data_IF_603028804294
#
_entry.id   IF_603028804294
#
_cell.length_a   1.000
_cell.length_b   1.000
_cell.length_c   1.000
_cell.angle_alpha   90.00
_cell.angle_beta   90.00
_cell.angle_gamma   90.00
#
_symmetry.space_group_name_H-M   'P 1'
#
loop_
_entity.id
_entity.type
_entity.pdbx_description
1 polymer ?
#
# COMPACT_ATOMS: atom_id res chain seq x y z
N UNK A 1 -9.31 22.41 -7.11
CA UNK A 1 -8.21 22.00 -7.98
C UNK A 1 -8.64 20.26 -7.81
N UNK A 2 -9.38 20.02 -8.84
CA UNK A 2 -10.14 18.53 -9.02
C UNK A 2 -8.77 17.62 -9.12
N UNK A 3 -8.66 16.69 -8.13
CA UNK A 3 -7.78 15.41 -8.71
C UNK A 3 -7.76 14.94 -9.26
N UNK A 4 -8.67 14.57 -10.28
CA UNK A 4 -9.39 13.76 -11.50
C UNK A 4 -8.36 13.59 -12.60
N UNK A 5 -7.62 13.75 -12.98
CA UNK A 5 -6.30 13.80 -13.73
C UNK A 5 -5.41 12.82 -13.58
N UNK A 6 -5.26 12.45 -12.51
CA UNK A 6 -4.17 11.76 -11.71
C UNK A 6 -4.29 10.65 -12.10
N UNK A 7 -5.71 9.74 -12.35
CA UNK A 7 -6.03 8.40 -12.72
C UNK A 7 -6.37 8.17 -13.89
N UNK A 8 -5.84 8.66 -14.92
CA UNK A 8 -6.14 8.91 -16.01
C UNK A 8 -5.51 8.15 -16.99
N UNK A 9 -4.25 7.80 -16.58
CA UNK A 9 -3.12 7.22 -17.43
C UNK A 9 -3.36 5.61 -16.87
N UNK A 10 -4.37 4.93 -15.96
CA UNK A 10 -3.92 3.59 -15.44
C UNK A 10 -5.37 3.15 -15.86
N UNK A 11 -5.38 2.16 -16.47
CA UNK A 11 -6.40 1.25 -16.93
C UNK A 11 -7.35 0.54 -15.97
N UNK A 12 -8.62 0.11 -16.57
CA UNK A 12 -9.50 -0.74 -15.24
C UNK A 12 -9.02 -1.53 -14.64
N UNK A 13 -8.21 -2.63 -15.23
CA UNK A 13 -7.90 -4.08 -15.06
C UNK A 13 -6.56 -3.40 -13.72
N UNK A 14 -6.02 -2.75 -13.74
CA UNK A 14 -5.12 -2.05 -12.98
C UNK A 14 -5.35 -1.79 -12.08
N UNK A 15 -5.95 -1.03 -11.80
CA UNK A 15 -7.08 -0.44 -10.91
C UNK A 15 -8.11 -1.17 -10.14
N UNK A 16 -8.85 -2.68 -10.39
CA UNK A 16 -9.42 -3.25 -10.17
C UNK A 16 -8.33 -4.36 -9.52
N UNK A 17 -7.18 -4.91 -10.45
CA UNK A 17 -6.17 -5.74 -9.49
C UNK A 17 -5.54 -4.95 -7.85
N UNK A 18 -5.50 -3.51 -8.27
CA UNK A 18 -4.82 -3.43 -7.36
C UNK A 18 -5.98 -2.85 -5.72
N UNK A 19 -7.13 -2.69 -6.48
CA UNK A 19 -7.90 -2.29 -5.24
C UNK A 19 -7.77 -4.07 -4.70
N UNK A 20 -8.27 -4.93 -5.38
CA UNK A 20 -8.28 -6.30 -4.62
C UNK A 20 -6.99 -6.66 -4.16
N UNK A 21 -6.25 -6.55 -3.99
CA UNK A 21 -4.76 -6.78 -3.54
C UNK A 21 -5.04 -5.81 -1.91
N UNK A 22 -5.32 -4.33 -2.28
CA UNK A 22 -5.64 -3.23 -0.93
C UNK A 22 -6.75 -3.85 0.37
N UNK A 23 -7.68 -4.69 -0.96
CA UNK A 23 -8.67 -4.99 -0.20
C UNK A 23 -9.09 -5.02 1.47
N UNK A 24 -8.42 -5.93 1.81
CA UNK A 24 -7.98 -6.27 3.49
C UNK A 24 -7.29 -5.16 4.17
N UNK A 25 -6.49 -4.32 3.67
CA UNK A 25 -5.60 -3.54 4.45
C UNK A 25 -7.07 -2.41 4.73
N UNK A 26 -7.20 -2.10 3.39
CA UNK A 26 -8.20 -1.03 3.61
C UNK A 26 -9.53 -1.79 4.34
N UNK A 27 -10.05 -3.08 4.74
CA UNK A 27 -10.70 -3.21 5.69
C UNK A 27 -10.52 -2.71 7.41
N UNK A 28 -9.11 -2.64 7.49
CA UNK A 28 -8.85 -2.79 9.07
C UNK A 28 -9.01 -1.57 9.54
N UNK A 29 -9.38 -0.26 8.63
CA UNK A 29 -9.37 1.43 9.19
C UNK A 29 -10.28 1.46 10.37
N UNK A 30 -9.74 2.04 11.25
CA UNK A 30 -10.20 2.80 12.68
C UNK A 30 -11.32 3.12 12.28
N UNK A 31 -11.68 4.30 11.58
CA UNK A 31 -12.69 5.34 11.64
C UNK A 31 -12.88 5.17 10.27
N UNK A 32 -13.59 4.07 9.50
CA UNK A 32 -14.18 3.83 7.79
C UNK A 32 -15.26 4.92 7.46
N UNK A 33 -15.71 5.75 8.70
CA UNK A 33 -16.79 6.75 8.56
C UNK A 33 -16.62 7.76 7.45
N UNK A 34 -15.17 8.48 7.23
CA UNK A 34 -14.95 9.32 6.87
C UNK A 34 -15.43 9.20 5.19
N UNK A 35 -14.30 7.76 4.93
CA UNK A 35 -14.41 7.53 3.21
C UNK A 35 -15.74 6.82 3.22
N UNK A 36 -16.52 6.31 4.16
CA UNK A 36 -17.61 5.69 4.11
C UNK A 36 -18.85 6.87 3.16
N UNK A 37 -18.71 7.90 3.99
CA UNK A 37 -19.86 8.70 4.31
C UNK A 37 -19.18 9.41 2.18
N UNK A 38 -18.20 9.64 1.75
CA UNK A 38 -17.59 10.00 0.43
C UNK A 38 -18.10 8.82 -0.55
N UNK A 39 -18.11 7.70 -0.07
CA UNK A 39 -18.56 6.52 -1.28
C UNK A 39 -20.01 6.90 -1.38
N UNK A 40 -20.51 6.75 -0.55
CA UNK A 40 -22.21 7.06 -0.40
C UNK A 40 -22.63 8.13 -1.27
N UNK A 41 -22.00 8.99 -1.20
CA UNK A 41 -22.05 10.73 -1.82
C UNK A 41 -21.88 10.40 -3.24
N UNK A 42 -21.34 9.74 -3.25
CA UNK A 42 -21.19 9.03 -4.88
C UNK A 42 -21.73 7.88 -5.43
N UNK A 43 -22.64 7.29 -4.55
CA UNK A 43 -23.64 5.90 -4.88
C UNK A 43 -22.90 4.70 -5.18
N UNK A 44 -21.52 5.07 -4.64
CA UNK A 44 -20.73 3.56 -4.29
C UNK A 44 -21.16 3.02 -3.45
N UNK A 45 -22.31 3.37 -2.54
CA UNK A 45 -22.05 2.22 -1.56
C UNK A 45 -23.85 2.22 -1.45
N UNK A 46 -24.62 0.90 -0.74
CA UNK A 46 -25.47 1.32 -0.79
C UNK A 46 -26.23 1.94 0.84
N UNK A 47 -27.07 2.09 0.79
CA UNK A 47 -27.58 2.85 2.05
C UNK A 47 -27.95 1.50 3.24
N UNK A 48 -28.17 0.85 2.53
CA UNK A 48 -28.34 -0.85 3.92
C UNK A 48 -27.05 -1.29 4.26
N UNK A 49 -25.73 -1.65 3.39
CA UNK A 49 -24.44 -1.45 3.84
C UNK A 49 -24.29 -0.44 4.04
N UNK A 50 -24.36 0.86 4.07
CA UNK A 50 -23.72 2.13 4.90
C UNK A 50 -24.61 1.62 6.29
N UNK A 51 -25.70 1.35 6.68
CA UNK A 51 -26.42 1.13 8.03
C UNK A 51 -26.02 0.66 8.73
N UNK A 52 -25.10 -0.91 8.29
CA UNK A 52 -24.48 -1.73 8.71
C UNK A 52 -22.92 -1.75 9.23
N UNK A 53 -22.29 -0.49 9.09
CA UNK A 53 -21.44 -0.24 9.41
C UNK A 53 -21.61 0.96 10.57
N UNK A 54 -22.93 1.67 10.54
CA UNK A 54 -23.45 2.55 11.43
C UNK A 54 -23.58 1.72 13.17
N UNK A 55 -24.61 0.76 12.69
CA UNK A 55 -24.82 -0.17 13.87
C UNK A 55 -23.70 -1.01 14.14
N UNK A 56 -22.61 -1.31 13.70
CA UNK A 56 -21.71 -2.15 14.38
C UNK A 56 -21.23 -1.50 15.41
N UNK A 57 -21.16 -2.34 16.12
CA UNK A 57 -20.63 -1.97 17.61
C UNK A 57 -18.73 -1.76 17.84
N UNK A 58 -18.86 -2.95 17.56
CA UNK A 58 -17.54 -3.40 17.90
C UNK A 58 -16.11 -3.62 16.50
N UNK A 59 -15.10 -3.10 16.98
CA UNK A 59 -14.14 -2.99 16.07
C UNK A 59 -13.86 -4.17 14.90
N UNK A 60 -14.06 -5.22 15.22
CA UNK A 60 -14.05 -6.79 14.51
C UNK A 60 -15.23 -6.96 13.30
N UNK A 61 -16.40 -6.21 14.15
CA UNK A 61 -17.50 -6.03 12.87
C UNK A 61 -17.66 -5.02 12.20
N UNK A 62 -17.39 -3.94 12.61
CA UNK A 62 -16.94 -2.72 11.56
C UNK A 62 -15.79 -3.27 10.68
N UNK A 63 -14.59 -3.78 10.68
CA UNK A 63 -13.99 -4.72 9.91
C UNK A 63 -15.00 -5.39 9.00
N UNK A 64 -15.42 -6.21 9.57
CA UNK A 64 -16.29 -7.65 8.69
C UNK A 64 -16.95 -6.82 7.69
N UNK A 65 -18.06 -5.96 8.07
CA UNK A 65 -18.59 -5.08 7.66
C UNK A 65 -18.04 -4.01 6.30
N UNK A 66 -17.00 -3.55 6.66
CA UNK A 66 -16.06 -3.15 5.97
C UNK A 66 -15.46 -3.74 5.04
N UNK A 67 -15.23 -4.78 5.02
CA UNK A 67 -14.61 -5.88 4.16
C UNK A 67 -15.75 -6.28 2.90
N UNK A 68 -16.74 -6.48 3.83
CA UNK A 68 -18.30 -6.54 2.72
C UNK A 68 -18.57 -5.72 1.66
N UNK A 69 -18.48 -4.66 2.16
CA UNK A 69 -18.98 -3.04 1.05
C UNK A 69 -17.70 -3.81 0.07
N UNK A 70 -16.37 -3.23 0.53
CA UNK A 70 -15.22 -2.94 -0.90
C UNK A 70 -15.83 -4.48 -1.04
N UNK A 71 -15.85 -5.36 -1.19
CA UNK A 71 -16.13 -6.78 -1.83
C UNK A 71 -16.92 -6.52 -2.69
N UNK A 72 -18.19 -5.94 -2.21
CA UNK A 72 -20.09 -5.70 -2.86
C UNK A 72 -18.80 -4.43 -4.28
N UNK A 73 -18.20 -3.10 -4.02
CA UNK A 73 -17.68 -2.77 -4.87
C UNK A 73 -16.70 -3.50 -5.62
N UNK A 74 -16.12 -3.97 -5.41
CA UNK A 74 -15.08 -5.13 -5.84
C UNK A 74 -16.12 -5.46 -7.62
N UNK A 75 -17.36 -6.28 -7.16
CA UNK A 75 -17.76 -7.07 -7.65
C UNK A 75 -19.32 -6.13 -8.75
N UNK A 76 -19.60 -5.25 -7.76
CA UNK A 76 -20.60 -4.59 -8.81
C UNK A 76 -20.52 -3.62 -9.37
N UNK A 77 -19.61 -2.67 -9.15
CA UNK A 77 -19.31 -1.58 -8.96
C UNK A 77 -17.87 -1.57 -9.72
N UNK A 78 -17.08 -2.72 -10.52
CA UNK A 78 -16.07 -2.83 -11.11
C UNK A 78 -15.62 -1.67 -11.77
N UNK A 79 -16.76 -0.94 -13.03
CA UNK A 79 -16.17 0.08 -13.68
C UNK A 79 -15.85 1.24 -12.74
N UNK A 80 -16.83 1.71 -11.92
CA UNK A 80 -16.74 2.65 -10.95
C UNK A 80 -15.49 2.87 -9.74
N UNK A 81 -14.90 2.06 -9.65
CA UNK A 81 -13.34 1.57 -9.60
C UNK A 81 -12.06 2.97 -9.32
N UNK A 82 -12.45 3.38 -10.78
CA UNK A 82 -11.98 5.00 -11.07
C UNK A 82 -12.77 5.95 -9.98
N UNK A 83 -13.91 6.04 -9.81
CA UNK A 83 -14.53 6.94 -9.13
C UNK A 83 -14.56 6.72 -7.75
N UNK A 84 -13.54 4.99 -7.21
CA UNK A 84 -13.37 5.41 -5.56
C UNK A 84 -12.24 5.83 -5.70
N UNK A 85 -11.18 5.45 -6.66
CA UNK A 85 -9.82 5.81 -6.02
C UNK A 85 -9.29 7.34 -6.15
N UNK A 86 -10.84 8.12 -6.85
CA UNK A 86 -10.69 9.47 -7.19
C UNK A 86 -11.34 10.00 -5.59
N UNK A 87 -12.25 9.34 -4.49
CA UNK A 87 -12.29 9.17 -3.63
C UNK A 87 -11.46 9.15 -2.34
N UNK A 88 -10.73 8.27 -2.79
CA UNK A 88 -9.95 7.97 -1.71
C UNK A 88 -8.81 8.42 -2.13
N UNK A 89 -8.66 9.12 -2.98
CA UNK A 89 -7.60 10.18 -3.13
C UNK A 89 -7.73 11.79 -2.94
N UNK A 90 -8.91 12.35 -2.31
CA UNK A 90 -8.98 13.43 -1.62
C UNK A 90 -8.20 13.86 -0.91
N UNK A 91 -7.70 15.39 -0.64
CA UNK A 91 -7.08 15.35 -0.04
C UNK A 91 -7.02 15.23 1.80
N UNK A 92 -8.28 15.63 2.23
CA UNK A 92 -9.19 15.20 3.71
C UNK A 92 -9.15 13.80 3.73
N UNK A 93 -9.04 12.18 3.03
CA UNK A 93 -9.18 11.27 3.07
C UNK A 93 -7.65 10.64 3.09
N UNK A 94 -6.97 11.53 2.10
CA UNK A 94 -5.33 11.37 2.88
C UNK A 94 -4.51 11.60 3.63
N UNK A 95 -5.04 12.99 4.20
CA UNK A 95 -4.18 13.62 5.58
C UNK A 95 -5.44 12.28 6.77
N UNK A 96 -6.35 11.73 6.52
CA UNK A 96 -6.55 10.95 8.06
C UNK A 96 -6.27 9.42 7.73
N UNK A 97 -5.78 9.10 6.67
CA UNK A 97 -5.62 8.02 6.68
C UNK A 97 -4.51 7.85 5.79
N UNK A 98 -3.00 7.45 6.10
CA UNK A 98 -1.84 7.93 5.40
C UNK A 98 -1.57 6.12 4.71
N UNK A 99 -2.33 5.15 4.95
CA UNK A 99 -2.02 4.54 3.67
C UNK A 99 -2.40 4.65 2.09
N UNK A 100 -3.67 5.49 2.72
CA UNK A 100 -4.18 5.92 0.77
C UNK A 100 -3.02 6.83 0.27
N UNK A 101 -2.10 7.61 1.43
CA UNK A 101 -0.71 8.06 0.60
C UNK A 101 0.06 6.87 -0.29
N UNK A 102 0.18 5.75 0.88
CA UNK A 102 1.16 4.60 0.11
C UNK A 102 0.40 4.00 -1.03
N UNK A 103 -1.26 4.27 -1.50
CA UNK A 103 -1.58 4.09 -2.24
C UNK A 103 -1.64 4.75 -3.31
N UNK A 104 -1.73 5.93 -3.18
CA UNK A 104 -1.65 6.70 -4.59
C UNK A 104 -0.19 6.80 -5.05
N UNK A 105 0.57 6.81 -4.10
CA UNK A 105 2.38 6.82 -4.23
C UNK A 105 2.78 5.22 -5.56
N UNK A 106 1.96 4.39 -4.74
CA UNK A 106 2.28 2.95 -5.39
C UNK A 106 2.11 2.98 -6.78
N UNK A 107 0.47 3.41 -6.92
CA UNK A 107 -0.33 3.20 -8.60
C UNK A 107 0.09 3.98 -9.23
N UNK A 108 0.99 5.33 -9.10
CA UNK A 108 1.73 6.15 -9.86
C UNK A 108 3.10 5.55 -10.20
N UNK A 109 3.61 5.47 -8.99
CA UNK A 109 4.80 4.83 -9.91
C UNK A 109 4.77 3.45 -10.62
N UNK A 110 3.40 2.59 -10.61
CA UNK A 110 3.38 1.32 -11.81
C UNK A 110 2.87 1.88 -12.75
N UNK A 111 2.21 3.21 -13.08
CA UNK A 111 2.22 4.00 -14.11
C UNK A 111 3.51 4.17 -14.95
N UNK A 112 4.60 4.56 -14.44
CA UNK A 112 5.55 5.64 -14.99
C UNK A 112 6.69 4.22 -15.25
N UNK A 113 6.25 2.85 -14.67
CA UNK A 113 6.97 1.81 -15.03
C UNK A 113 6.46 1.30 -16.77
N UNK A 114 5.38 1.35 -16.46
CA UNK A 114 4.39 0.92 -18.25
C UNK A 114 5.07 2.16 -19.27
N UNK A 115 5.19 3.16 -18.91
CA UNK A 115 5.69 3.77 -19.82
C UNK A 115 7.40 3.91 -20.14
N UNK A 116 8.27 3.17 -19.07
CA UNK A 116 9.65 3.48 -20.14
C UNK A 116 10.16 2.16 -20.56
N UNK A 117 9.07 1.32 -20.97
CA UNK A 117 8.93 -0.19 -22.00
C UNK A 117 9.33 0.03 -23.05
N UNK A 118 8.79 1.18 -23.80
CA UNK A 118 8.73 1.76 -25.39
C UNK A 118 9.88 2.76 -26.01
N UNK A 119 10.73 2.48 -25.33
CA UNK A 119 12.08 3.54 -26.01
C UNK A 119 12.91 3.23 -24.49
N UNK A 120 13.65 2.79 -25.69
CA UNK A 120 15.46 2.38 -24.96
C UNK A 120 16.31 0.94 -24.87
N UNK A 121 16.13 0.24 -26.22
CA UNK A 121 17.08 -0.55 -26.98
C UNK A 121 18.52 0.38 -27.39
N UNK A 122 19.34 0.57 -25.80
CA UNK A 122 21.25 1.14 -26.45
C UNK A 122 21.70 -0.32 -25.39
N UNK A 123 22.02 -1.21 -25.21
CA UNK A 123 23.61 -1.70 -24.90
C UNK A 123 24.44 -1.15 -24.77
N UNK A 124 25.12 -0.55 -23.66
CA UNK A 124 26.73 -1.18 -24.35
C UNK A 124 27.19 -1.84 -23.10
N UNK A 125 27.64 -3.32 -23.00
CA UNK A 125 28.06 -4.00 -21.96
C UNK A 125 30.05 -3.30 -22.91
N UNK A 126 30.62 -3.37 -21.51
CA UNK A 126 32.16 -3.81 -21.27
C UNK A 126 32.38 -3.97 -19.86
N UNK A 127 32.71 -4.99 -19.02
CA UNK A 127 33.22 -6.04 -18.63
C UNK A 127 34.86 -5.48 -19.53
N UNK A 128 35.62 -5.55 -17.73
CA UNK A 128 36.80 -6.21 -17.63
C UNK A 128 37.15 -6.60 -16.04
N UNK A 129 37.95 -7.71 -16.38
CA UNK A 129 37.96 -8.72 -15.15
C UNK A 129 39.49 -8.18 -14.31
N UNK A 130 39.26 -8.58 -13.47
CA UNK A 130 40.86 -9.30 -12.07
C UNK A 130 41.56 -8.87 -12.61
N UNK A 131 43.06 -8.17 -11.58
CA UNK A 131 44.11 -9.00 -11.10
C UNK A 131 44.07 -8.43 -9.94
N UNK A 132 44.59 -9.57 -9.05
CA UNK A 132 45.11 -10.00 -7.91
C UNK A 132 46.39 -9.62 -7.82
N UNK A 133 46.65 -9.11 -6.56
CA UNK A 133 48.73 -9.22 -6.58
C UNK A 133 48.77 -8.86 -5.00
N UNK A 134 48.64 -9.03 -4.04
CA UNK A 134 49.46 -8.04 -2.91
C UNK A 134 51.09 -8.88 -2.89
N UNK A 135 52.01 -7.99 -2.33
CA UNK A 135 52.53 -7.90 -0.80
C UNK A 135 52.83 -7.13 -0.10
N UNK A 136 52.67 -7.19 1.47
CA UNK A 136 53.19 -5.90 2.53
C UNK A 136 54.40 -6.20 2.40
N UNK A 137 55.07 -5.69 3.51
CA UNK A 137 54.21 -5.16 4.75
C UNK A 137 54.70 -3.56 5.65
N UNK A 138 54.72 -3.41 6.70
CA UNK A 138 55.24 -2.81 7.90
C UNK A 138 54.71 -0.91 8.22
N UNK A 139 53.48 -1.55 9.25
CA UNK A 139 54.42 -0.77 10.51
C UNK A 139 53.14 0.73 10.89
N UNK A 140 53.29 0.94 12.54
CA UNK A 140 52.34 1.74 13.31
C UNK A 140 51.41 1.91 13.44
N UNK A 141 51.22 1.09 14.52
CA UNK A 141 50.83 1.68 16.24
C UNK A 141 49.96 2.58 16.74
N UNK A 142 48.76 2.81 17.25
CA UNK A 142 48.60 3.22 18.14
C UNK A 142 46.81 2.62 18.87
N UNK A 143 46.03 2.01 19.46
CA UNK A 143 45.32 1.68 20.55
C UNK A 143 44.57 2.85 20.96
N UNK A 144 43.30 2.89 21.09
CA UNK A 144 42.47 2.65 22.50
C UNK A 144 40.86 2.38 22.56
N UNK A 145 39.77 1.65 22.75
CA UNK A 145 38.63 1.56 23.33
C UNK A 145 38.62 2.19 25.24
N UNK A 146 37.64 2.29 25.69
CA UNK A 146 36.06 2.41 25.12
C UNK A 146 35.02 3.45 25.90
N UNK A 147 34.15 3.81 24.97
CA UNK A 147 32.62 3.79 26.56
C UNK A 147 31.45 4.26 25.98
N UNK A 148 30.46 3.77 25.90
CA UNK A 148 28.91 3.92 26.92
C UNK A 148 28.01 4.86 25.39
N UNK A 149 26.92 4.02 25.51
CA UNK A 149 25.47 4.25 24.99
C UNK A 149 24.59 5.66 25.48
N UNK A 150 24.03 6.23 25.96
CA UNK A 150 22.63 6.21 25.97
C UNK A 150 21.83 5.38 24.85
N UNK A 151 20.62 5.14 25.71
CA UNK A 151 19.56 4.44 25.06
C UNK A 151 18.63 5.68 24.60
N UNK A 152 18.07 5.25 23.42
CA UNK A 152 16.41 5.91 23.47
C UNK A 152 15.35 4.93 22.26
N UNK A 153 14.59 3.87 23.38
CA UNK A 153 13.68 3.23 22.85
C UNK A 153 12.62 4.04 22.09
N UNK A 154 12.32 3.65 21.04
CA UNK A 154 11.06 4.25 20.36
C UNK A 154 10.36 2.51 19.89
N UNK A 155 10.10 1.75 20.27
CA UNK A 155 9.73 0.82 19.54
C UNK A 155 8.17 1.12 18.74
N UNK A 156 8.27 1.67 17.78
CA UNK A 156 7.41 1.63 16.53
C UNK A 156 7.08 -0.02 15.91
N UNK A 157 6.15 -0.68 16.74
CA UNK A 157 5.44 -1.27 16.67
C UNK A 157 4.89 -1.66 14.94
N UNK A 158 5.26 -1.61 13.85
CA UNK A 158 4.39 -1.88 12.76
C UNK A 158 5.18 -3.37 12.13
N UNK A 159 5.35 -4.17 13.12
CA UNK A 159 5.73 -5.56 12.54
C UNK A 159 4.59 -6.64 12.66
N UNK A 160 3.64 -6.57 12.97
CA UNK A 160 2.56 -7.11 13.16
C UNK A 160 1.53 -7.64 11.70
N UNK A 161 1.81 -6.66 11.37
CA UNK A 161 0.98 -6.94 10.44
C UNK A 161 1.28 -7.47 8.98
N UNK A 162 2.43 -7.48 8.64
CA UNK A 162 3.23 -8.00 7.68
C UNK A 162 3.37 -9.58 8.11
N UNK A 163 3.52 -10.23 9.58
CA UNK A 163 3.20 -11.42 9.94
C UNK A 163 2.11 -12.29 9.93
N UNK A 164 0.72 -11.15 10.13
CA UNK A 164 -0.47 -12.04 10.04
C UNK A 164 -0.55 -12.81 8.64
N UNK A 165 -0.48 -12.04 7.62
CA UNK A 165 -1.03 -12.05 5.95
C UNK A 165 -0.02 -13.25 5.75
N UNK A 166 1.22 -13.99 6.31
CA UNK A 166 1.71 -15.19 5.91
C UNK A 166 1.38 -16.01 6.72
N UNK A 167 0.41 -16.47 7.44
CA UNK A 167 0.19 -17.26 8.46
C UNK A 167 -1.03 -17.87 8.25
N UNK A 168 -1.64 -17.41 7.43
CA UNK A 168 -3.08 -18.43 6.88
C UNK A 168 -2.72 -19.23 5.38
N UNK A 169 -1.64 -19.79 5.68
CA UNK A 169 -1.48 -20.89 4.16
C UNK A 169 -1.78 -22.06 5.13
N UNK A 170 -2.46 -22.72 5.56
CA UNK A 170 -3.12 -23.94 6.45
C UNK A 170 -2.75 -25.02 4.81
N UNK A 171 -2.27 -25.96 5.12
CA UNK A 171 -2.24 -27.18 3.90
C UNK A 171 -3.33 -27.40 3.71
N UNK A 172 -3.66 -28.34 2.45
CA UNK A 172 -4.85 -29.27 2.28
C UNK A 172 -4.55 -30.49 2.43
N UNK A 173 -5.57 -31.01 3.41
CA UNK A 173 -5.09 -32.25 4.01
C UNK A 173 -6.85 -32.79 4.39
N UNK A 174 -7.90 -33.37 3.75
CA UNK A 174 -7.95 -34.52 4.23
C UNK A 174 -9.13 -35.01 2.57
#
# INVERSE_FOLDING_TARGET
MSTDHQLDGLTEEQLAWFFRSKKTEMSCLEEPQTLLNQLRDFYLVPEDLYQKVTKAKTKKTKQKVMYEILDWVEKERRPLLKVFWSCAFKDHILQQYPLFRLYKTSLLNEQKKTEQTVDGTKRKKCASEREETEPGPSSVVRIRQPTKKPRTDIAGDLGLFEIYIRTTSLPCGL
#
